data_IF_490626503938
#
_entry.id   IF_490626503938
#
_cell.length_a   1.000
_cell.length_b   1.000
_cell.length_c   1.000
_cell.angle_alpha   90.00
_cell.angle_beta   90.00
_cell.angle_gamma   90.00
#
_symmetry.space_group_name_H-M   'P 1'
#
loop_
_entity.id
_entity.type
_entity.pdbx_description
1 polymer ?
#
# COMPACT_ATOMS: atom_id res chain seq x y z
N UNK A 1 -2.77 16.56 14.74
CA UNK A 1 -3.85 16.13 13.85
C UNK A 1 -4.25 14.68 14.26
N UNK A 2 -5.97 13.81 13.80
CA UNK A 2 -5.89 13.05 14.54
C UNK A 2 -6.25 12.16 13.50
N UNK A 3 -6.62 10.80 13.26
CA UNK A 3 -6.76 9.41 12.47
C UNK A 3 -8.29 9.17 13.27
N UNK A 4 -9.39 9.28 13.02
CA UNK A 4 -10.46 8.55 13.66
C UNK A 4 -11.00 6.87 12.68
N UNK A 5 -11.21 6.22 13.50
CA UNK A 5 -10.83 4.79 12.58
C UNK A 5 -12.65 4.88 11.81
N UNK A 6 -12.81 4.25 10.74
CA UNK A 6 -13.93 3.70 10.32
C UNK A 6 -14.46 2.12 10.28
N UNK A 7 -12.99 1.86 10.89
CA UNK A 7 -13.22 0.49 10.88
C UNK A 7 -12.31 -0.38 12.03
N UNK A 8 -12.55 -1.74 12.64
CA UNK A 8 -11.52 -2.15 13.72
C UNK A 8 -10.40 -1.98 12.95
N UNK A 9 -9.08 -1.56 13.64
CA UNK A 9 -7.78 -1.44 13.09
C UNK A 9 -6.75 -2.27 13.46
N UNK A 10 -5.96 -3.29 13.29
CA UNK A 10 -5.28 -4.49 13.52
C UNK A 10 -4.12 -4.34 14.07
N UNK A 11 -4.24 -4.55 15.53
CA UNK A 11 -2.67 -4.25 16.27
C UNK A 11 -1.97 -4.94 16.21
N UNK A 12 -0.79 -5.28 15.52
CA UNK A 12 0.28 -6.32 15.42
C UNK A 12 1.65 -5.28 15.74
N UNK A 13 2.77 -6.11 15.81
CA UNK A 13 3.91 -5.44 15.94
C UNK A 13 4.46 -4.56 14.57
N UNK A 14 3.80 -5.13 13.67
CA UNK A 14 4.17 -4.73 12.06
C UNK A 14 3.54 -3.15 12.11
N UNK A 15 2.26 -2.74 12.97
CA UNK A 15 0.79 -1.60 12.60
C UNK A 15 1.44 -0.70 14.40
N UNK A 16 1.37 -1.44 15.15
CA UNK A 16 1.16 -0.45 16.54
C UNK A 16 2.77 -0.87 17.21
N UNK A 17 2.98 0.18 18.25
CA UNK A 17 3.91 -0.01 19.64
C UNK A 17 2.81 0.01 20.75
N UNK A 18 3.29 -0.67 21.82
CA UNK A 18 2.95 -0.98 22.93
C UNK A 18 3.77 -0.31 24.09
N UNK A 19 3.21 0.63 25.21
CA UNK A 19 3.89 1.31 25.91
C UNK A 19 2.90 1.30 27.49
N UNK A 20 3.48 0.31 28.34
CA UNK A 20 2.50 -0.07 29.42
C UNK A 20 0.83 -0.09 29.06
N UNK A 21 0.12 0.58 29.23
CA UNK A 21 -1.51 0.55 28.51
C UNK A 21 -1.54 1.49 27.32
N UNK A 22 -0.46 2.06 26.97
CA UNK A 22 -0.47 3.21 25.72
C UNK A 22 -0.49 2.60 24.67
N UNK A 23 -1.18 2.61 23.53
CA UNK A 23 -1.43 1.97 22.49
C UNK A 23 -0.80 2.76 21.16
N UNK A 24 0.22 3.01 20.06
CA UNK A 24 0.37 4.03 19.02
C UNK A 24 0.25 2.94 18.56
N UNK A 25 -0.46 3.63 17.15
CA UNK A 25 -0.19 3.44 15.67
C UNK A 25 1.19 4.35 15.07
N UNK A 26 1.83 3.01 14.18
CA UNK A 26 3.19 3.57 14.21
C UNK A 26 3.58 4.03 12.95
N UNK A 27 4.12 5.43 12.98
CA UNK A 27 4.66 6.65 12.17
C UNK A 27 4.83 5.61 10.17
N UNK A 28 5.65 4.42 10.93
CA UNK A 28 5.97 3.72 9.44
C UNK A 28 5.26 3.66 8.95
N UNK A 29 4.03 2.88 9.24
CA UNK A 29 2.55 2.77 8.67
C UNK A 29 2.09 3.67 7.59
N UNK A 30 2.33 4.96 8.52
CA UNK A 30 1.95 6.37 7.44
C UNK A 30 2.86 6.56 6.06
N UNK A 31 4.14 6.71 6.51
CA UNK A 31 4.89 6.44 5.47
C UNK A 31 5.14 5.46 4.69
N UNK A 32 4.64 4.22 4.65
CA UNK A 32 4.55 3.19 3.61
C UNK A 32 3.33 3.39 3.05
N UNK A 33 2.25 3.60 3.75
CA UNK A 33 0.97 4.56 2.72
C UNK A 33 1.49 5.39 1.86
N UNK A 34 2.38 6.24 2.09
CA UNK A 34 2.33 7.82 1.19
C UNK A 34 3.14 7.29 0.51
N UNK A 35 4.37 6.13 0.50
CA UNK A 35 5.14 5.38 -0.43
C UNK A 35 4.14 4.81 -1.68
N UNK A 36 3.16 4.08 -1.15
CA UNK A 36 2.30 3.26 -2.15
C UNK A 36 1.45 3.83 -2.98
N UNK A 37 0.94 5.16 -2.25
CA UNK A 37 0.16 6.43 -3.30
C UNK A 37 1.02 7.00 -3.88
N UNK A 38 2.17 7.29 -3.65
CA UNK A 38 3.31 8.13 -4.36
C UNK A 38 3.84 6.75 -5.69
N UNK A 39 4.01 5.75 -5.47
CA UNK A 39 3.98 4.47 -6.37
C UNK A 39 3.45 4.21 -7.72
N UNK A 40 1.80 4.32 -6.99
CA UNK A 40 0.75 3.63 -7.73
C UNK A 40 0.74 5.22 -8.62
N UNK A 41 0.48 6.46 -8.01
CA UNK A 41 0.29 7.89 -8.98
C UNK A 41 1.42 8.31 -9.97
N UNK A 42 2.17 7.75 -9.72
CA UNK A 42 3.41 8.28 -10.76
C UNK A 42 3.46 6.94 -11.80
N UNK A 43 3.02 5.98 -11.34
CA UNK A 43 2.59 4.53 -12.61
C UNK A 43 1.80 4.93 -13.12
N UNK A 44 0.63 5.41 -13.26
CA UNK A 44 -0.33 6.54 -13.59
C UNK A 44 -0.23 7.25 -14.30
N UNK A 45 0.69 8.23 -13.79
CA UNK A 45 0.63 9.49 -14.93
C UNK A 45 2.18 9.42 -15.73
N UNK A 46 2.64 8.42 -15.55
CA UNK A 46 4.11 8.18 -16.47
C UNK A 46 4.15 6.91 -16.93
N UNK A 47 3.69 6.95 -18.16
CA UNK A 47 3.79 5.88 -18.91
C UNK A 47 4.91 4.90 -19.34
N UNK A 48 6.31 6.39 -19.32
CA UNK A 48 7.59 5.82 -19.54
C UNK A 48 7.93 4.58 -18.21
N UNK A 49 7.80 5.34 -17.06
CA UNK A 49 8.00 4.67 -16.01
C UNK A 49 7.50 2.94 -15.36
N UNK A 50 5.94 3.09 -16.14
CA UNK A 50 5.68 1.78 -16.61
C UNK A 50 6.09 0.91 -17.46
N UNK A 51 5.99 1.53 -18.60
CA UNK A 51 6.85 0.74 -19.82
C UNK A 51 7.78 -0.27 -19.30
N UNK A 52 8.98 0.64 -18.57
CA UNK A 52 10.45 -0.09 -18.00
C UNK A 52 10.52 -0.59 -16.82
N UNK A 53 9.14 -0.38 -15.96
CA UNK A 53 9.14 -1.27 -14.84
C UNK A 53 8.18 -2.64 -15.37
N UNK A 54 7.65 -2.65 -16.52
CA UNK A 54 6.52 -3.95 -17.26
C UNK A 54 7.62 -4.85 -18.03
N UNK A 55 8.93 -4.33 -18.66
CA UNK A 55 10.09 -4.56 -18.83
C UNK A 55 11.01 -5.62 -17.98
N UNK A 56 11.27 -5.31 -16.82
CA UNK A 56 11.69 -5.97 -15.48
C UNK A 56 10.99 -6.86 -15.26
N UNK A 57 9.50 -6.77 -15.26
CA UNK A 57 8.44 -7.99 -15.06
C UNK A 57 8.51 -8.78 -15.93
N UNK A 58 8.48 -8.78 -17.51
CA UNK A 58 8.68 -9.46 -18.38
C UNK A 58 9.92 -10.18 -17.79
N UNK A 59 11.57 -9.79 -17.85
CA UNK A 59 12.81 -10.13 -17.58
C UNK A 59 12.69 -11.41 -16.34
N UNK A 60 11.75 -10.64 -15.51
CA UNK A 60 11.59 -12.01 -14.20
C UNK A 60 10.88 -13.10 -14.42
N UNK A 61 9.95 -13.02 -15.34
CA UNK A 61 9.23 -13.95 -15.76
C UNK A 61 9.80 -15.04 -16.63
N UNK A 62 10.88 -14.49 -17.47
CA UNK A 62 11.89 -15.16 -18.24
C UNK A 62 13.11 -15.77 -17.09
N UNK A 63 13.28 -15.08 -16.21
CA UNK A 63 14.35 -15.73 -15.06
C UNK A 63 13.96 -16.88 -14.60
N UNK A 64 12.30 -16.46 -14.06
CA UNK A 64 11.82 -17.56 -13.11
C UNK A 64 11.50 -18.87 -13.59
N UNK A 65 11.64 -18.80 -15.28
CA UNK A 65 11.44 -20.09 -15.86
C UNK A 65 12.71 -20.90 -15.54
N UNK A 66 13.85 -20.28 -16.37
CA UNK A 66 14.94 -20.86 -16.12
C UNK A 66 15.19 -21.11 -14.85
N UNK A 67 14.77 -20.93 -13.26
CA UNK A 67 15.59 -20.46 -12.51
C UNK A 67 14.60 -20.77 -10.87
N UNK A 68 13.13 -21.86 -11.68
CA UNK A 68 12.48 -22.43 -10.94
C UNK A 68 12.70 -23.30 -9.61
N UNK A 69 13.91 -23.59 -9.84
CA UNK A 69 14.52 -24.45 -8.51
C UNK A 69 14.66 -23.84 -7.41
N UNK A 70 15.65 -22.65 -8.11
CA UNK A 70 16.40 -21.49 -7.33
C UNK A 70 14.86 -20.61 -6.50
N UNK A 71 14.35 -21.12 -5.92
CA UNK A 71 13.28 -20.09 -5.35
C UNK A 71 13.73 -18.61 -4.94
N UNK A 72 15.06 -18.94 -3.57
CA UNK A 72 15.50 -17.34 -2.50
C UNK A 72 15.54 -16.98 -4.12
N UNK A 73 16.46 -17.39 -4.78
CA UNK A 73 17.26 -16.01 -5.93
C UNK A 73 15.80 -15.54 -6.81
N UNK A 74 14.90 -16.36 -7.11
CA UNK A 74 13.72 -15.83 -8.10
C UNK A 74 13.04 -14.67 -7.03
N UNK A 75 12.97 -14.93 -5.86
CA UNK A 75 12.24 -14.20 -4.76
C UNK A 75 12.88 -13.00 -4.75
N UNK A 76 14.09 -12.58 -4.72
CA UNK A 76 15.28 -12.09 -4.83
C UNK A 76 15.51 -10.77 -5.89
N UNK A 77 15.43 -11.21 -6.90
CA UNK A 77 15.02 -10.73 -8.10
C UNK A 77 13.78 -10.01 -8.42
N UNK A 78 12.36 -10.71 -8.27
CA UNK A 78 11.50 -9.61 -7.73
C UNK A 78 11.41 -8.92 -6.61
N UNK A 79 12.12 -8.62 -5.24
CA UNK A 79 12.33 -8.10 -4.70
C UNK A 79 13.38 -6.53 -5.25
N UNK A 80 14.01 -6.41 -6.30
CA UNK A 80 15.49 -5.60 -6.28
C UNK A 80 14.45 -4.60 -7.34
N UNK A 81 13.69 -5.65 -8.34
CA UNK A 81 12.22 -4.89 -9.11
C UNK A 81 12.04 -3.96 -8.29
N UNK A 82 10.84 -4.30 -7.16
CA UNK A 82 10.02 -3.64 -6.45
C UNK A 82 10.91 -2.56 -5.97
N UNK A 83 12.07 -3.24 -4.75
CA UNK A 83 13.26 -2.00 -4.77
C UNK A 83 13.47 -0.49 -5.59
N UNK A 84 13.66 -1.44 -6.86
CA UNK A 84 14.24 -0.41 -7.42
C UNK A 84 13.02 0.64 -8.40
N UNK A 85 11.72 0.23 -8.37
CA UNK A 85 10.64 0.86 -8.77
C UNK A 85 10.20 2.43 -7.43
N UNK A 86 10.56 1.27 -6.40
CA UNK A 86 10.46 2.57 -4.83
C UNK A 86 11.96 3.88 -5.27
N UNK A 87 12.86 3.40 -5.60
CA UNK A 87 14.06 3.97 -5.39
C UNK A 87 13.90 5.44 -6.62
N UNK A 88 13.47 4.71 -7.60
CA UNK A 88 12.93 5.55 -8.88
C UNK A 88 11.74 6.47 -8.67
N UNK A 89 10.68 6.00 -8.30
CA UNK A 89 9.67 6.93 -7.52
C UNK A 89 10.23 8.52 -6.74
N UNK A 90 10.62 7.32 -5.70
CA UNK A 90 10.75 8.40 -4.26
C UNK A 90 12.26 8.99 -4.06
N UNK A 91 13.37 9.07 -4.77
CA UNK A 91 14.83 9.69 -5.09
C UNK A 91 14.78 10.19 -6.61
N UNK A 92 13.89 9.48 -7.51
CA UNK A 92 14.52 10.40 -8.88
C UNK A 92 15.74 8.93 -9.41
N UNK A 93 15.89 10.07 -10.21
CA UNK A 93 17.18 9.44 -11.28
C UNK A 93 17.45 7.87 -12.13
N UNK A 94 18.77 7.57 -12.09
CA UNK A 94 18.41 6.33 -13.18
C UNK A 94 19.18 5.36 -12.37
N UNK A 95 18.13 4.89 -11.56
CA UNK A 95 18.41 3.60 -10.54
C UNK A 95 18.66 2.38 -10.95
N UNK A 96 19.79 1.42 -11.15
CA UNK A 96 19.94 -0.09 -11.74
C UNK A 96 19.78 -1.05 -10.83
N UNK A 97 19.89 -2.24 -11.56
CA UNK A 97 19.55 -3.23 -10.72
C UNK A 97 21.00 -4.35 -11.01
N UNK A 98 22.39 -4.30 -10.07
CA UNK A 98 23.54 -4.36 -10.60
C UNK A 98 24.17 -5.39 -9.63
N UNK A 99 24.77 -6.81 -9.87
CA UNK A 99 25.43 -8.03 -8.58
C UNK A 99 24.29 -7.71 -7.60
N UNK A 100 22.88 -8.00 -7.74
CA UNK A 100 21.67 -8.14 -6.99
C UNK A 100 21.64 -6.96 -5.95
N UNK A 101 21.99 -6.03 -6.23
CA UNK A 101 21.91 -4.76 -5.28
C UNK A 101 21.54 -3.66 -6.23
N UNK A 102 20.34 -2.74 -6.30
CA UNK A 102 19.96 -1.27 -6.21
C UNK A 102 21.00 -0.42 -5.74
N UNK A 103 21.72 0.21 -7.13
CA UNK A 103 22.75 1.14 -6.87
C UNK A 103 22.50 2.72 -7.41
N UNK A 104 22.87 3.22 -7.81
CA UNK A 104 22.29 4.78 -8.45
C UNK A 104 21.51 5.89 -8.11
N UNK A 105 20.82 5.57 -6.77
CA UNK A 105 20.39 6.61 -6.26
C UNK A 105 20.70 7.16 -4.90
N UNK A 106 19.75 8.40 -4.44
CA UNK A 106 20.30 9.16 -3.44
C UNK A 106 19.42 9.71 -2.48
N UNK A 107 19.59 8.61 -1.20
CA UNK A 107 18.78 8.82 -0.12
C UNK A 107 17.98 10.24 0.20
N UNK A 108 19.26 11.07 -0.06
CA UNK A 108 19.04 12.27 0.79
C UNK A 108 17.54 12.40 -0.30
N UNK A 109 17.93 12.59 -1.55
CA UNK A 109 16.35 13.27 -2.22
C UNK A 109 15.19 12.18 -1.74
N UNK A 110 15.17 11.34 -0.61
CA UNK A 110 14.50 10.07 -0.65
C UNK A 110 13.15 11.44 -0.16
N UNK A 111 11.96 11.76 -0.84
CA UNK A 111 10.94 12.33 -0.38
C UNK A 111 9.99 12.27 0.69
N UNK A 112 10.09 10.77 1.04
CA UNK A 112 9.39 10.75 2.47
C UNK A 112 10.41 11.60 3.44
N UNK A 113 11.70 12.18 3.18
CA UNK A 113 12.20 12.87 4.25
C UNK A 113 11.62 13.93 4.93
N UNK A 114 10.92 14.54 3.38
CA UNK A 114 9.90 15.71 4.16
C UNK A 114 9.02 15.88 4.37
N UNK A 115 8.27 14.36 5.15
CA UNK A 115 7.22 14.16 5.85
C UNK A 115 8.08 14.43 7.30
N UNK A 116 7.21 15.15 8.40
CA UNK A 116 7.32 15.06 10.08
C UNK A 116 6.01 14.00 9.63
N UNK A 117 6.79 12.70 10.28
CA UNK A 117 5.25 11.80 10.73
C UNK A 117 6.01 11.62 12.92
N UNK A 118 4.95 11.42 13.36
CA UNK A 118 5.17 11.01 14.61
C UNK A 118 4.05 9.51 14.68
N UNK A 119 4.71 8.66 15.61
CA UNK A 119 3.56 7.70 16.43
C UNK A 119 2.38 8.56 16.51
N UNK A 120 1.06 7.46 16.23
CA UNK A 120 -0.01 8.30 16.86
C UNK A 120 -0.82 7.55 18.44
N UNK A 121 -1.50 8.27 18.92
CA UNK A 121 -1.39 7.55 20.37
C UNK A 121 -2.98 7.27 20.55
N UNK A 122 -3.56 6.37 20.66
CA UNK A 122 -4.78 5.64 20.51
C UNK A 122 -5.57 6.85 22.32
N UNK A 123 -6.06 7.64 21.62
CA UNK A 123 -6.55 8.80 23.07
C UNK A 123 -8.49 8.69 22.92
N UNK A 124 -8.93 7.96 22.17
CA UNK A 124 -10.01 7.59 22.47
C UNK A 124 -10.75 5.95 22.18
N UNK A 125 -11.25 5.51 22.25
CA UNK A 125 -11.92 4.32 21.59
C UNK A 125 -11.34 3.03 22.93
N UNK A 126 -11.44 1.73 22.43
CA UNK A 126 -10.74 0.80 23.05
C UNK A 126 -10.54 -0.12 22.41
N UNK A 127 -9.08 -1.10 23.18
CA UNK A 127 -8.71 -2.11 22.65
C UNK A 127 -9.25 -3.44 22.84
N UNK A 128 -9.89 -4.29 22.47
CA UNK A 128 -10.81 -5.56 22.24
C UNK A 128 -10.11 -6.90 21.52
N UNK A 129 -9.86 -7.94 22.36
CA UNK A 129 -9.84 -9.01 21.67
C UNK A 129 -10.37 -9.55 20.82
N UNK A 130 -10.57 -9.41 19.28
CA UNK A 130 -11.83 -10.49 18.21
C UNK A 130 -11.34 -11.88 17.63
N UNK A 131 -12.14 -12.30 17.12
CA UNK A 131 -11.41 -13.12 16.00
C UNK A 131 -11.65 -13.22 14.97
N UNK A 132 -10.27 -13.15 14.14
CA UNK A 132 -10.30 -12.70 12.78
C UNK A 132 -10.67 -14.01 11.57
N UNK A 133 -11.10 -14.15 10.77
CA UNK A 133 -11.29 -15.06 9.79
C UNK A 133 -10.63 -14.54 8.34
N UNK A 134 -10.28 -15.31 7.58
CA UNK A 134 -9.48 -15.20 6.24
C UNK A 134 -10.44 -15.20 5.76
N UNK A 135 -11.13 -14.74 4.05
CA UNK A 135 -12.25 -14.55 3.15
C UNK A 135 -11.24 -14.71 1.98
N UNK A 136 -11.80 -15.73 1.02
CA UNK A 136 -11.37 -15.70 -0.09
C UNK A 136 -11.38 -16.89 -0.76
N UNK A 137 -10.30 -17.33 -1.40
CA UNK A 137 -9.73 -19.00 -1.95
C UNK A 137 -10.15 -19.97 -0.93
N UNK A 138 -9.93 -19.48 0.27
CA UNK A 138 -10.58 -20.55 1.67
C UNK A 138 -10.96 -19.40 2.48
N UNK A 139 -12.01 -19.84 2.94
CA UNK A 139 -12.70 -19.53 4.29
C UNK A 139 -11.78 -20.04 5.95
N UNK A 140 -10.75 -19.59 6.20
CA UNK A 140 -10.49 -19.53 7.87
C UNK A 140 -10.04 -19.25 8.73
N UNK A 141 -10.29 -19.48 10.57
CA UNK A 141 -10.27 -18.86 11.75
C UNK A 141 -8.64 -18.76 11.29
N UNK A 142 -7.92 -17.27 11.31
CA UNK A 142 -6.87 -16.93 11.54
C UNK A 142 -6.31 -16.86 13.27
N UNK A 143 -7.22 -16.68 14.11
CA UNK A 143 -7.25 -16.76 15.79
C UNK A 143 -7.88 -15.50 16.18
N UNK A 144 -7.63 -15.32 17.41
CA UNK A 144 -7.89 -14.28 18.14
C UNK A 144 -6.86 -13.11 18.22
N UNK A 145 -6.92 -11.61 17.74
CA UNK A 145 -6.02 -10.54 17.67
C UNK A 145 -6.77 -9.57 18.63
N UNK A 146 -5.69 -8.62 18.76
CA UNK A 146 -6.07 -7.39 19.86
C UNK A 146 -6.15 -6.13 18.26
N UNK A 147 -7.43 -5.68 18.54
CA UNK A 147 -7.73 -4.46 17.65
C UNK A 147 -8.34 -2.99 18.21
N UNK A 148 -8.10 -2.12 17.68
CA UNK A 148 -8.74 -0.60 18.04
C UNK A 148 -10.28 -1.09 17.60
N UNK A 149 -11.27 -0.56 18.40
CA UNK A 149 -12.77 -0.52 17.40
C UNK A 149 -12.46 0.25 17.19
N UNK A 150 -13.74 0.63 15.97
CA UNK A 150 -14.73 1.46 15.26
C UNK A 150 -14.48 2.64 15.90
N UNK A 151 -14.62 4.25 15.20
CA UNK A 151 -14.71 5.21 15.82
C UNK A 151 -13.58 5.52 17.43
N UNK A 152 -12.40 4.69 17.58
CA UNK A 152 -11.33 4.64 17.78
C UNK A 152 -10.42 5.69 17.29
N UNK A 153 -9.84 7.07 18.08
CA UNK A 153 -8.89 8.03 17.80
C UNK A 153 -7.85 8.07 18.12
N UNK A 154 -6.74 7.87 17.05
CA UNK A 154 -5.50 8.58 17.31
C UNK A 154 -4.92 9.89 16.96
N UNK A 155 -4.46 10.31 18.25
CA UNK A 155 -3.83 11.46 17.84
C UNK A 155 -2.15 11.23 17.55
N UNK A 156 -1.77 12.35 17.00
CA UNK A 156 -0.28 12.41 16.34
C UNK A 156 -0.02 13.34 15.53
N UNK A 157 1.28 13.39 15.05
CA UNK A 157 1.43 14.37 13.98
C UNK A 157 1.98 13.45 12.76
N UNK A 158 1.06 14.28 11.81
CA UNK A 158 2.00 14.09 10.12
C UNK A 158 1.67 15.44 9.30
N UNK A 159 2.68 15.37 8.92
CA UNK A 159 2.64 17.13 7.85
C UNK A 159 3.63 17.58 7.01
N UNK A 160 4.02 18.27 6.09
CA UNK A 160 5.46 18.52 5.52
C UNK A 160 5.59 19.03 6.22
N UNK A 161 7.56 18.94 6.42
CA UNK A 161 8.37 19.77 7.20
C UNK A 161 8.93 21.07 6.18
N UNK A 162 8.15 22.27 6.20
CA UNK A 162 8.54 23.47 5.35
C UNK A 162 9.62 23.61 5.43
N UNK A 163 10.85 23.44 6.09
CA UNK A 163 12.33 23.43 5.94
C UNK A 163 12.82 23.03 5.23
N UNK A 164 12.47 21.52 5.06
CA UNK A 164 13.13 20.28 4.24
C UNK A 164 12.82 20.94 3.12
N UNK A 165 11.78 21.23 2.65
CA UNK A 165 10.53 21.61 1.59
C UNK A 165 11.63 22.52 0.98
N UNK A 166 11.96 24.00 1.43
CA UNK A 166 13.06 25.10 1.29
C UNK A 166 13.89 24.25 0.92
N UNK A 167 15.10 23.25 1.19
CA UNK A 167 16.27 22.98 1.68
C UNK A 167 16.01 22.13 0.10
N UNK A 168 15.11 21.41 0.14
CA UNK A 168 14.68 20.08 -1.37
C UNK A 168 14.54 21.38 -2.42
N UNK A 169 14.54 22.27 -2.28
CA UNK A 169 14.19 23.50 -3.64
C UNK A 169 15.69 23.58 -4.16
N UNK A 170 16.53 23.69 -3.28
CA UNK A 170 18.04 23.90 -3.82
C UNK A 170 18.41 22.43 -4.65
N UNK A 171 17.87 21.16 -4.97
CA UNK A 171 18.23 20.34 -6.27
C UNK A 171 17.66 20.23 -7.46
N UNK A 172 19.08 20.37 -8.11
CA UNK A 172 18.77 20.58 -9.71
C UNK A 172 17.25 19.63 -10.04
N UNK A 173 17.55 19.10 -9.90
CA UNK A 173 16.51 17.41 -10.58
C UNK A 173 15.81 16.80 -9.38
N UNK A 174 14.40 16.87 -9.61
CA UNK A 174 13.45 16.59 -7.98
C UNK A 174 12.52 15.82 -8.83
N UNK A 175 12.47 13.76 -8.37
CA UNK A 175 11.19 13.15 -8.84
C UNK A 175 9.77 14.02 -9.23
N UNK A 176 9.33 13.68 -9.94
CA UNK A 176 7.60 14.08 -10.56
C UNK A 176 6.52 14.11 -9.23
N UNK A 177 6.90 13.55 -8.38
CA UNK A 177 5.66 13.42 -6.82
C UNK A 177 6.38 14.09 -6.39
N UNK A 178 6.93 14.86 -6.14
CA UNK A 178 7.70 16.29 -5.50
C UNK A 178 6.68 17.29 -4.86
N UNK A 179 5.90 17.45 -6.01
CA UNK A 179 4.62 18.85 -6.56
C UNK A 179 3.72 18.00 -5.38
N UNK A 180 3.12 17.15 -4.90
CA UNK A 180 2.62 16.75 -3.78
C UNK A 180 3.06 17.62 -2.03
N UNK A 181 4.43 17.50 -2.01
CA UNK A 181 4.77 18.04 -1.01
C UNK A 181 5.21 19.39 -0.80
N UNK A 182 5.51 19.73 -1.86
CA UNK A 182 6.00 21.50 -2.26
C UNK A 182 4.03 22.48 -1.90
N UNK A 183 2.98 21.57 -2.68
CA UNK A 183 1.84 22.12 -2.26
C UNK A 183 0.90 21.45 -1.00
N UNK A 184 1.51 20.81 -0.36
CA UNK A 184 1.14 20.11 0.47
C UNK A 184 -0.11 19.31 0.70
N UNK A 185 -0.38 18.90 -0.34
CA UNK A 185 -1.08 17.77 -0.66
C UNK A 185 -0.99 16.62 -0.59
N UNK A 186 -0.56 15.79 0.38
CA UNK A 186 0.11 14.41 0.82
C UNK A 186 -1.54 13.59 0.98
N UNK A 187 -1.79 14.18 1.39
CA UNK A 187 -3.38 13.67 2.40
C UNK A 187 -3.99 13.66 1.12
N UNK A 188 -4.51 14.23 0.35
CA UNK A 188 -5.23 13.99 -1.71
C UNK A 188 -4.51 12.56 -1.85
N UNK A 189 -3.45 12.66 -2.30
CA UNK A 189 -3.07 11.53 -2.98
C UNK A 189 -2.55 10.47 -2.42
N UNK A 190 -3.02 10.05 -0.68
CA UNK A 190 -3.40 9.23 0.50
C UNK A 190 -4.46 9.07 0.15
N UNK A 191 -5.45 9.51 0.17
CA UNK A 191 -6.85 9.47 -0.15
C UNK A 191 -7.47 8.76 -1.33
N UNK A 192 -7.15 9.32 -2.33
CA UNK A 192 -7.23 8.97 -4.20
C UNK A 192 -6.51 6.84 -3.76
N UNK A 193 -5.27 7.04 -3.74
CA UNK A 193 -5.01 5.86 -3.09
C UNK A 193 -5.75 4.72 -2.79
N UNK A 194 -5.84 5.03 -1.49
CA UNK A 194 -7.06 4.72 -0.55
C UNK A 194 -8.42 4.27 -0.85
N UNK A 195 -9.12 4.75 -1.53
CA UNK A 195 -9.99 4.86 -2.61
C UNK A 195 -9.98 3.79 -3.90
N UNK A 196 -8.97 3.87 -4.28
CA UNK A 196 -8.66 2.84 -5.39
C UNK A 196 -8.41 1.51 -4.46
N UNK A 197 -8.11 1.22 -3.46
CA UNK A 197 -8.12 -0.04 -2.74
C UNK A 197 -9.00 -0.33 -2.41
N UNK A 198 -10.27 0.90 -2.05
CA UNK A 198 -11.68 0.64 -1.67
C UNK A 198 -12.01 -0.11 -2.86
N UNK A 199 -12.09 0.35 -4.07
CA UNK A 199 -13.10 -0.29 -5.38
C UNK A 199 -12.51 -1.48 -5.56
N UNK A 200 -10.79 -1.83 -5.12
CA UNK A 200 -10.84 -3.28 -5.24
C UNK A 200 -11.39 -4.26 -4.27
N UNK A 201 -11.68 -3.67 -3.11
CA UNK A 201 -11.88 -4.34 -1.97
C UNK A 201 -13.46 -4.84 -2.21
N UNK A 202 -14.57 -3.64 -2.91
CA UNK A 202 -15.56 -3.95 -3.16
C UNK A 202 -15.70 -5.04 -4.16
N UNK A 203 -14.93 -4.81 -4.89
CA UNK A 203 -15.10 -5.89 -6.16
C UNK A 203 -14.88 -7.33 -5.53
N UNK A 204 -13.85 -7.49 -4.84
CA UNK A 204 -13.76 -8.79 -4.19
C UNK A 204 -15.11 -9.15 -3.36
N UNK A 205 -15.03 -8.59 -2.55
CA UNK A 205 -16.29 -8.69 -1.46
C UNK A 205 -17.65 -9.09 -2.42
N UNK A 206 -17.73 -8.20 -3.64
CA UNK A 206 -19.24 -8.21 -4.34
C UNK A 206 -19.14 -9.79 -5.05
N UNK A 207 -18.15 -10.08 -5.81
CA UNK A 207 -17.62 -11.64 -6.19
C UNK A 207 -17.86 -12.67 -5.82
N UNK A 208 -17.60 -12.52 -4.62
CA UNK A 208 -17.98 -13.40 -3.29
C UNK A 208 -19.45 -13.59 -2.31
N UNK A 209 -19.82 -12.71 -2.75
CA UNK A 209 -21.31 -12.39 -1.65
C UNK A 209 -21.36 -11.67 -0.55
N UNK A 210 -20.41 -11.18 0.15
CA UNK A 210 -20.13 -10.77 0.90
C UNK A 210 -20.94 -9.54 0.98
N UNK A 211 -22.38 -9.08 0.85
CA UNK A 211 -23.33 -7.88 0.45
C UNK A 211 -23.05 -7.14 2.49
N UNK A 212 -23.32 -7.40 2.94
CA UNK A 212 -23.43 -6.59 4.40
C UNK A 212 -21.79 -5.91 4.37
N UNK A 213 -20.89 -6.35 3.89
CA UNK A 213 -19.42 -6.08 3.71
C UNK A 213 -19.08 -5.00 2.81
N UNK A 214 -19.75 -5.34 1.78
CA UNK A 214 -19.74 -4.38 0.53
C UNK A 214 -20.55 -2.81 0.75
N UNK A 215 -21.68 -3.09 1.99
CA UNK A 215 -22.66 -2.22 1.77
C UNK A 215 -21.72 -1.08 3.25
N UNK A 216 -20.97 -2.02 4.10
CA UNK A 216 -20.04 -1.51 5.08
C UNK A 216 -18.52 -0.50 4.61
N UNK A 217 -18.44 -1.10 3.29
CA UNK A 217 -17.35 -0.40 2.51
C UNK A 217 -17.78 0.53 1.61
N UNK A 218 -18.82 0.72 1.04
CA UNK A 218 -19.83 2.22 1.09
C UNK A 218 -19.98 3.21 1.55
N UNK A 219 -20.81 2.65 2.95
CA UNK A 219 -20.43 3.73 4.22
C UNK A 219 -19.40 4.59 4.67
N UNK A 220 -18.70 3.86 4.30
CA UNK A 220 -16.99 4.32 4.84
C UNK A 220 -16.22 5.17 3.78
N UNK A 221 -16.99 4.81 2.68
CA UNK A 221 -16.44 5.52 1.44
C UNK A 221 -17.58 6.89 1.51
N UNK A 222 -19.15 6.89 1.60
CA UNK A 222 -19.15 8.49 2.51
C UNK A 222 -19.06 9.12 3.44
N UNK A 223 -18.67 8.28 4.21
CA UNK A 223 -17.92 8.70 5.60
C UNK A 223 -16.41 9.95 5.72
N UNK A 224 -15.75 9.14 5.02
CA UNK A 224 -14.37 9.50 4.92
C UNK A 224 -14.43 10.53 4.34
N UNK A 225 -15.65 11.70 3.38
CA UNK A 225 -15.00 13.01 3.24
C UNK A 225 -13.84 13.12 2.47
N UNK A 226 -13.37 12.29 1.16
CA UNK A 226 -12.02 12.88 0.72
C UNK A 226 -10.59 13.00 1.87
N UNK A 227 -11.06 12.12 2.92
CA UNK A 227 -9.62 12.23 3.80
C UNK A 227 -9.61 10.71 4.09
N UNK A 228 -9.61 9.33 3.47
CA UNK A 228 -9.48 8.28 3.65
C UNK A 228 -8.05 7.59 4.05
N UNK A 229 -8.26 6.67 4.56
CA UNK A 229 -6.98 5.93 4.90
C UNK A 229 -6.79 4.73 5.48
N UNK A 230 -6.01 3.92 4.23
CA UNK A 230 -6.12 2.27 4.22
C UNK A 230 -4.94 2.29 5.00
N UNK A 231 -4.62 1.17 5.78
CA UNK A 231 -3.60 0.32 6.96
C UNK A 231 -4.00 -0.87 7.11
N UNK A 232 -3.04 -1.72 7.70
CA UNK A 232 -2.97 -3.09 8.07
C UNK A 232 -3.66 -4.06 6.45
N UNK A 233 -3.29 -3.38 5.21
CA UNK A 233 -3.18 -3.82 3.66
C UNK A 233 -1.70 -4.82 4.16
N UNK A 234 -1.99 -6.96 3.85
CA UNK A 234 -1.03 -7.63 3.38
C UNK A 234 -0.57 -7.09 2.37
N UNK A 235 0.97 -6.34 2.36
CA UNK A 235 2.20 -6.79 1.07
C UNK A 235 2.41 -7.58 0.65
N UNK A 236 2.80 -7.78 -0.77
CA UNK A 236 3.27 -8.46 -1.37
C UNK A 236 5.06 -8.21 -1.64
N UNK A 237 5.53 -8.88 -2.35
CA UNK A 237 6.92 -8.58 -2.46
C UNK A 237 7.20 -7.13 -3.62
N UNK A 238 5.78 -6.63 -4.44
CA UNK A 238 6.01 -5.63 -4.80
C UNK A 238 5.36 -4.73 -4.14
N UNK A 239 5.77 -3.24 -4.37
CA UNK A 239 5.42 -2.60 -3.37
C UNK A 239 3.68 -2.46 -3.91
N UNK A 240 2.99 -2.17 -3.12
CA UNK A 240 1.23 -2.27 -3.19
C UNK A 240 0.61 -1.98 -4.11
N UNK A 241 1.24 -0.03 -3.85
CA UNK A 241 1.27 0.72 -4.88
C UNK A 241 1.33 -0.20 -6.13
N UNK A 242 2.15 -0.69 -6.71
CA UNK A 242 2.53 -1.22 -7.83
C UNK A 242 1.23 -2.86 -8.26
N UNK A 243 1.08 -3.39 -7.13
CA UNK A 243 -0.06 -4.40 -7.32
C UNK A 243 -1.20 -3.94 -7.67
N UNK A 244 -1.64 -2.47 -7.14
CA UNK A 244 -2.61 -2.06 -7.58
C UNK A 244 -2.60 -1.23 -8.77
N UNK A 245 -1.97 -1.09 -9.17
CA UNK A 245 -1.98 0.00 -10.81
C UNK A 245 -1.72 -1.59 -11.63
N UNK A 246 -1.54 -2.52 -11.70
CA UNK A 246 -1.16 -3.54 -12.03
C UNK A 246 -2.51 -4.51 -12.45
N UNK A 247 -3.23 -4.11 -11.30
CA UNK A 247 -4.84 -4.79 -11.13
C UNK A 247 -5.76 -4.17 -11.63
N UNK A 248 -5.50 -3.09 -12.04
CA UNK A 248 -6.10 -2.25 -12.46
C UNK A 248 -6.27 -2.31 -14.15
N UNK A 249 -4.80 -2.42 -14.54
CA UNK A 249 -4.47 -2.55 -16.15
C UNK A 249 -5.07 -4.16 -16.26
N UNK A 250 -5.29 -4.63 -15.63
CA UNK A 250 -5.72 -6.39 -15.96
C UNK A 250 -7.18 -6.14 -16.18
N UNK A 251 -7.71 -5.21 -15.13
CA UNK A 251 -9.05 -5.31 -15.33
C UNK A 251 -9.49 -4.83 -16.24
N UNK A 252 -8.99 -3.08 -17.15
CA UNK A 252 -8.87 -2.70 -18.17
C UNK A 252 -8.78 -3.66 -19.25
N UNK A 253 -8.05 -4.48 -19.27
CA UNK A 253 -7.89 -5.46 -20.44
C UNK A 253 -9.06 -6.40 -20.82
N UNK A 254 -9.51 -6.63 -19.91
CA UNK A 254 -10.70 -7.53 -19.90
C UNK A 254 -12.00 -6.55 -20.78
N UNK A 255 -11.66 -5.42 -20.73
CA UNK A 255 -12.50 -4.16 -21.60
C UNK A 255 -12.37 -4.02 -23.09
N UNK A 256 -11.16 -4.66 -23.54
CA UNK A 256 -10.48 -4.80 -25.16
C UNK A 256 -9.55 -4.07 -25.13
N UNK A 257 -7.89 -3.83 -24.18
CA UNK A 257 -6.82 -3.09 -24.44
C UNK A 257 -6.16 -4.30 -24.84
N UNK A 258 -4.93 -4.13 -25.84
CA UNK A 258 -4.33 -5.39 -25.77
C UNK A 258 -3.11 -5.50 -25.24
N UNK A 259 -2.58 -4.11 -24.96
CA UNK A 259 -1.12 -3.52 -23.86
C UNK A 259 -1.43 -4.69 -23.21
N UNK A 260 0.09 -4.41 -22.41
CA UNK A 260 0.35 -5.52 -21.11
C UNK A 260 -0.16 -6.69 -20.31
N UNK A 261 -0.51 -7.42 -21.92
CA UNK A 261 -1.04 -8.72 -21.74
C UNK A 261 -0.47 -9.90 -21.13
N UNK A 262 0.81 -9.90 -20.80
CA UNK A 262 1.42 -10.97 -19.86
C UNK A 262 1.63 -10.18 -18.66
N UNK A 263 0.80 -9.27 -17.77
CA UNK A 263 0.75 -9.45 -16.75
C UNK A 263 -0.56 -9.92 -15.91
N UNK A 264 -1.11 -10.58 -16.63
CA UNK A 264 -2.17 -11.70 -15.90
C UNK A 264 -1.21 -12.81 -15.84
N UNK A 265 -0.56 -13.04 -16.67
CA UNK A 265 0.61 -14.27 -16.32
C UNK A 265 1.10 -14.03 -15.04
N UNK A 266 2.03 -13.11 -15.30
CA UNK A 266 3.25 -12.14 -14.01
C UNK A 266 2.41 -12.68 -12.56
N UNK A 267 1.32 -12.18 -12.56
CA UNK A 267 0.86 -11.92 -11.47
C UNK A 267 0.06 -13.12 -10.83
N UNK A 268 0.08 -14.26 -11.67
CA UNK A 268 -0.30 -15.52 -11.28
C UNK A 268 0.56 -16.46 -10.81
N UNK A 269 1.58 -15.79 -11.69
CA UNK A 269 3.21 -16.66 -11.04
C UNK A 269 3.39 -16.32 -10.09
N UNK A 270 3.43 -14.99 -9.71
CA UNK A 270 3.62 -14.33 -8.17
C UNK A 270 2.77 -14.91 -7.19
N UNK A 271 1.55 -14.88 -7.52
CA UNK A 271 0.65 -15.88 -6.36
C UNK A 271 0.49 -16.94 -6.15
N UNK A 272 0.94 -17.54 -7.37
CA UNK A 272 1.31 -19.33 -7.13
C UNK A 272 2.14 -19.33 -5.97
N UNK A 273 3.43 -18.22 -6.46
CA UNK A 273 3.98 -18.35 -5.30
C UNK A 273 4.52 -18.00 -4.05
N UNK A 274 2.90 -17.45 -3.83
CA UNK A 274 2.48 -16.45 -2.44
C UNK A 274 3.95 -15.43 -2.25
N UNK A 275 3.92 -14.87 -3.41
CA UNK A 275 4.90 -13.26 -3.25
C UNK A 275 3.80 -12.57 -3.55
N UNK A 276 2.45 -12.34 -3.52
CA UNK A 276 1.60 -11.56 -3.97
C UNK A 276 0.56 -10.84 -2.49
N UNK A 277 0.82 -9.51 -2.79
CA UNK A 277 0.10 -9.30 -1.17
C UNK A 277 -1.54 -9.11 -1.95
N UNK A 278 -2.60 -9.00 -0.62
CA UNK A 278 -3.29 -8.72 -0.68
C UNK A 278 -4.33 -9.13 -1.80
N UNK A 279 -4.33 -7.98 -2.89
CA UNK A 279 -4.92 -8.04 -3.98
C UNK A 279 -4.85 -8.77 -4.82
N UNK A 280 -3.83 -9.29 -5.21
CA UNK A 280 -3.69 -10.81 -5.68
C UNK A 280 -3.60 -12.06 -5.33
N UNK A 281 -3.77 -12.18 -3.69
CA UNK A 281 -3.96 -13.27 -2.98
C UNK A 281 -5.46 -13.55 -3.21
N UNK A 282 -6.20 -12.89 -3.86
CA UNK A 282 -7.40 -13.42 -3.22
C UNK A 282 -8.26 -13.37 -2.53
N UNK A 283 -7.37 -13.03 -1.24
CA UNK A 283 -7.76 -13.13 0.60
C UNK A 283 -8.11 -11.89 0.98
N UNK A 284 -8.71 -11.54 1.81
CA UNK A 284 -9.09 -11.02 2.74
C UNK A 284 -9.24 -11.03 4.05
N UNK A 285 -8.85 -9.99 5.54
CA UNK A 285 -8.83 -10.35 6.79
C UNK A 285 -10.18 -9.63 7.23
N UNK A 286 -10.88 -9.89 7.75
CA UNK A 286 -12.32 -9.44 8.27
C UNK A 286 -12.32 -10.10 9.76
N UNK A 287 -13.40 -8.92 10.53
CA UNK A 287 -13.64 -9.37 11.78
C UNK A 287 -14.84 -10.48 11.36
N UNK A 288 -14.98 -11.66 12.65
CA UNK A 288 -16.22 -12.51 12.94
C UNK A 288 -17.62 -11.97 12.72
N UNK A 289 -17.53 -11.09 13.21
CA UNK A 289 -19.14 -9.80 12.91
C UNK A 289 -18.78 -9.09 11.31
N UNK A 290 -18.41 -9.83 10.06
CA UNK A 290 -18.01 -9.11 8.90
C UNK A 290 -17.86 -7.38 8.77
N UNK A 291 -17.24 -7.50 9.91
CA UNK A 291 -16.20 -5.74 9.47
C UNK A 291 -14.63 -5.85 8.91
N UNK A 292 -14.88 -5.55 8.01
CA UNK A 292 -13.53 -5.01 7.23
C UNK A 292 -12.37 -4.33 8.22
N UNK A 293 -11.57 -4.94 7.94
CA UNK A 293 -10.36 -4.14 8.82
C UNK A 293 -9.52 -2.85 8.24
N UNK A 294 -9.13 -1.95 9.35
CA UNK A 294 -8.00 -1.16 8.80
C UNK A 294 -8.26 0.24 7.98
N UNK A 295 -9.82 0.66 7.68
CA UNK A 295 -9.72 1.79 7.47
C UNK A 295 -10.15 2.70 8.44
N UNK A 296 -9.56 4.14 8.50
CA UNK A 296 -9.51 5.29 9.07
C UNK A 296 -9.51 6.33 7.97
N UNK A 297 -10.11 7.97 8.65
CA UNK A 297 -9.58 9.10 7.97
C UNK A 297 -9.17 9.88 8.73
N UNK A 298 -8.82 11.04 8.05
CA UNK A 298 -7.73 11.87 8.42
C UNK A 298 -9.19 12.93 9.35
N UNK A 299 -8.72 13.30 10.43
CA UNK A 299 -9.63 14.51 11.32
C UNK A 299 -8.61 15.75 11.39
N UNK A 300 -8.95 16.82 10.94
CA UNK A 300 -8.19 17.89 11.51
C UNK A 300 -9.07 19.10 10.87
#
# INVERSE_FOLDING_TARGET
MSLRSLSPVLLTNATARFEGDKVFLKAEVLKDLVKNALIYENLREDKELFDEFYKKLMWWKEFYQENKDNLPEVKKQLSLIGTWLEKKVLCGGEPEIVKGEVINFDEKKNLLNLLQVEDFELTQGQVVKKKLKLVGKGKRFIGIRKLADTNSTFEGQFSVDPQKVEEYEKHAQKPRMYDYFKNNTVEEVVDKFSLKVLEADKEFFTDRGYADIVRRLEDIEAESDHRLVRVNYKPGILPFGAELFCYEQIEKRKRGRKEYHHLTEIFELINKLRMAGEIFSQTREITVDKKPIGWLKFEG
#
